data_IF_618871597051
#
_entry.id   IF_618871597051
#
_cell.length_a   1.000
_cell.length_b   1.000
_cell.length_c   1.000
_cell.angle_alpha   90.00
_cell.angle_beta   90.00
_cell.angle_gamma   90.00
#
_symmetry.space_group_name_H-M   'P 1'
#
loop_
_entity.id
_entity.type
_entity.pdbx_description
1 polymer ?
#
# COMPACT_ATOMS: atom_id res chain seq x y z
N UNK A 1 -4.33 1.55 -12.89
CA UNK A 1 -5.00 1.11 -12.05
C UNK A 1 -5.33 1.04 -10.88
N UNK A 2 -6.14 1.07 -9.52
CA UNK A 2 -6.06 1.92 -8.43
C UNK A 2 -5.52 1.37 -7.87
N UNK A 3 -4.90 1.92 -6.97
CA UNK A 3 -3.73 1.78 -5.46
C UNK A 3 -4.44 2.14 -4.30
N UNK A 4 -4.32 0.68 -3.59
CA UNK A 4 -4.86 0.67 -2.15
C UNK A 4 -3.88 0.21 -0.81
N UNK A 5 -4.48 0.93 0.21
CA UNK A 5 -4.37 0.40 1.00
C UNK A 5 -4.92 -0.95 2.12
N UNK A 6 -4.37 -1.81 2.00
CA UNK A 6 -5.02 -3.09 2.61
C UNK A 6 -4.82 -2.90 4.29
N UNK A 7 -5.77 -2.49 5.31
CA UNK A 7 -5.34 -2.71 6.63
C UNK A 7 -5.42 -3.82 7.27
N UNK A 8 -5.07 -3.79 8.22
CA UNK A 8 -4.57 -5.37 9.27
C UNK A 8 -5.54 -5.89 10.15
N UNK A 9 -5.64 -6.87 9.71
CA UNK A 9 -7.06 -7.60 10.42
C UNK A 9 -6.75 -7.87 12.41
N UNK A 10 -5.48 -7.84 12.42
CA UNK A 10 -5.05 -8.26 13.92
C UNK A 10 -4.66 -7.18 14.73
N UNK A 11 -4.85 -5.78 13.73
CA UNK A 11 -4.46 -4.27 15.30
C UNK A 11 -3.27 -4.47 16.20
N UNK A 12 -2.15 -5.48 16.04
CA UNK A 12 -1.22 -5.08 16.74
C UNK A 12 -0.50 -4.07 16.32
N UNK A 13 0.31 -3.81 17.54
CA UNK A 13 1.56 -3.02 17.49
C UNK A 13 2.28 -2.70 16.49
N UNK A 14 2.85 -3.74 15.88
CA UNK A 14 3.52 -3.59 14.12
C UNK A 14 2.96 -3.75 13.50
N UNK A 15 1.47 -4.20 13.18
CA UNK A 15 1.07 -4.48 12.43
C UNK A 15 0.21 -2.97 11.46
N UNK A 16 0.89 -2.76 10.66
CA UNK A 16 0.72 -1.66 9.44
C UNK A 16 0.35 -2.06 7.96
N UNK A 17 -0.36 -1.27 7.59
CA UNK A 17 -1.00 -1.16 6.11
C UNK A 17 -0.40 -1.85 5.36
N UNK A 18 -0.65 -2.71 4.21
CA UNK A 18 -0.04 -3.11 3.13
C UNK A 18 -0.56 -2.32 1.53
N UNK A 19 0.59 -1.71 1.26
CA UNK A 19 0.25 -1.34 -0.30
C UNK A 19 0.16 -2.32 -1.44
N UNK A 20 -1.05 -2.01 -2.29
CA UNK A 20 -1.62 -3.48 -3.37
C UNK A 20 -1.99 -2.57 -4.25
N UNK A 21 -1.77 -3.07 -5.49
CA UNK A 21 -2.46 -2.16 -7.06
C UNK A 21 -4.13 -3.18 -6.86
N UNK A 22 -4.80 -2.61 -7.32
CA UNK A 22 -6.24 -3.77 -7.94
C UNK A 22 -5.71 -4.39 -9.29
N UNK A 23 -5.63 -5.85 -9.93
CA UNK A 23 -5.98 -6.12 -10.71
C UNK A 23 -7.16 -6.51 -11.92
N UNK A 24 -8.14 -6.86 -10.98
CA UNK A 24 -9.40 -7.57 -11.47
C UNK A 24 -10.16 -7.29 -10.20
N UNK A 25 -11.95 -7.31 -10.29
CA UNK A 25 -12.93 -6.88 -9.36
C UNK A 25 -13.87 -8.14 -10.35
N UNK A 26 -14.41 -9.02 -9.43
CA UNK A 26 -15.07 -10.16 -9.61
C UNK A 26 -16.52 -10.60 -8.73
N UNK A 27 -17.22 -9.51 -8.95
CA UNK A 27 -18.82 -9.78 -7.79
C UNK A 27 -18.53 -8.50 -6.57
N UNK A 28 -18.01 -9.12 -5.68
CA UNK A 28 -17.85 -8.91 -4.32
C UNK A 28 -16.18 -9.28 -4.28
N UNK A 29 -15.62 -10.05 -4.55
CA UNK A 29 -14.06 -9.74 -4.63
C UNK A 29 -13.13 -9.50 -5.22
N UNK A 30 -12.23 -9.06 -4.57
CA UNK A 30 -11.18 -7.85 -5.51
C UNK A 30 -9.31 -8.71 -5.39
N UNK A 31 -8.94 -9.19 -6.98
CA UNK A 31 -7.76 -9.36 -6.94
C UNK A 31 -6.94 -8.43 -6.88
N UNK A 32 -5.79 -8.38 -5.76
CA UNK A 32 -5.20 -7.51 -5.70
C UNK A 32 -3.67 -7.57 -5.62
N UNK A 33 -2.54 -7.31 -6.51
CA UNK A 33 -0.90 -7.63 -6.24
C UNK A 33 -0.42 -6.42 -5.64
N UNK A 34 0.37 -6.94 -4.40
CA UNK A 34 1.10 -5.86 -3.28
C UNK A 34 2.75 -5.72 -3.86
N UNK A 35 3.45 -4.93 -3.16
CA UNK A 35 4.06 -4.40 -3.59
C UNK A 35 5.55 -6.05 -3.47
N UNK A 36 5.18 -6.79 -2.77
CA UNK A 36 5.82 -8.08 -3.19
C UNK A 36 5.67 -8.66 -4.57
N UNK A 37 5.07 -8.24 -5.26
CA UNK A 37 4.27 -9.21 -6.51
C UNK A 37 3.75 -10.38 -6.28
N UNK A 38 3.09 -10.87 -5.02
CA UNK A 38 2.11 -11.66 -4.54
C UNK A 38 1.09 -11.55 -5.02
N UNK A 39 0.18 -11.84 -5.50
CA UNK A 39 -1.14 -12.04 -5.64
C UNK A 39 -2.64 -12.83 -4.62
N UNK A 40 -2.97 -12.34 -4.33
CA UNK A 40 -4.43 -12.41 -3.57
C UNK A 40 -5.99 -11.85 -3.92
N UNK A 41 -7.00 -12.77 -3.19
CA UNK A 41 -8.21 -12.62 -3.90
C UNK A 41 -8.56 -11.54 -2.29
N UNK A 42 -8.84 -10.62 -2.52
CA UNK A 42 -9.43 -10.30 -0.74
C UNK A 42 -10.97 -10.32 -0.54
N UNK A 43 -11.39 -10.58 0.89
CA UNK A 43 -12.66 -11.04 1.20
C UNK A 43 -13.56 -9.64 1.36
N UNK A 44 -15.06 -9.58 1.52
CA UNK A 44 -15.43 -8.05 1.46
C UNK A 44 -15.10 -7.22 2.86
N UNK A 45 -14.71 -8.31 3.86
CA UNK A 45 -14.67 -7.87 4.91
C UNK A 45 -13.51 -7.08 5.41
N UNK A 46 -12.64 -7.26 4.61
CA UNK A 46 -11.22 -6.15 4.31
C UNK A 46 -11.43 -5.22 4.50
N UNK A 47 -10.99 -4.62 5.37
CA UNK A 47 -11.05 -2.63 5.04
C UNK A 47 -10.03 -2.45 4.10
N UNK A 48 -10.24 -1.69 3.20
CA UNK A 48 -9.53 -1.01 2.17
C UNK A 48 -9.77 0.65 2.04
N UNK A 49 -8.25 0.96 1.89
CA UNK A 49 -8.41 2.77 1.80
C UNK A 49 -7.95 2.68 0.31
N UNK A 50 -8.01 3.83 -0.25
CA UNK A 50 -7.56 4.43 -1.27
C UNK A 50 -5.91 4.94 -0.56
N UNK A 51 -4.77 4.55 -1.86
CA UNK A 51 -3.62 5.09 -1.60
C UNK A 51 -3.90 6.76 -2.01
N UNK A 52 -3.12 7.58 -1.52
CA UNK A 52 -2.63 9.25 -1.89
C UNK A 52 -1.57 8.91 -3.34
N UNK A 53 -1.76 9.74 -3.93
CA UNK A 53 -0.78 9.11 -5.26
C UNK A 53 0.37 9.58 -4.88
N UNK A 54 0.78 10.37 -3.78
CA UNK A 54 2.21 10.82 -3.46
C UNK A 54 2.77 9.19 -3.05
N UNK A 55 1.85 8.58 -1.75
CA UNK A 55 2.35 7.31 -1.67
C UNK A 55 2.22 6.15 -2.68
N UNK A 56 1.88 6.05 -4.00
CA UNK A 56 2.02 5.39 -5.05
C UNK A 56 3.38 5.75 -5.66
N UNK A 57 3.90 7.08 -6.10
CA UNK A 57 4.71 7.39 -6.65
C UNK A 57 6.21 7.61 -6.11
N UNK A 58 6.00 7.51 -4.66
CA UNK A 58 6.99 7.88 -4.04
C UNK A 58 7.49 9.30 -3.66
N UNK A 59 8.23 10.15 -2.70
CA UNK A 59 8.55 11.16 -2.75
C UNK A 59 9.94 11.38 -2.22
N UNK A 60 10.85 12.25 -3.12
CA UNK A 60 11.96 12.51 -2.11
C UNK A 60 12.15 13.55 -0.86
N UNK A 61 11.53 14.30 -0.65
CA UNK A 61 11.09 14.49 0.48
C UNK A 61 9.60 14.08 1.62
N UNK A 62 9.62 13.58 2.47
CA UNK A 62 8.66 12.71 3.58
C UNK A 62 7.98 13.91 3.75
N UNK A 63 7.98 15.08 4.08
CA UNK A 63 7.10 15.68 4.51
C UNK A 63 6.12 15.92 3.22
N UNK A 64 6.16 15.96 2.40
CA UNK A 64 5.26 15.78 0.86
C UNK A 64 4.17 14.64 0.97
N UNK A 65 4.65 13.28 1.88
CA UNK A 65 3.85 12.06 2.01
C UNK A 65 2.05 13.06 2.32
N UNK A 66 1.18 12.17 1.32
CA UNK A 66 -0.25 13.15 1.88
C UNK A 66 -0.71 11.71 2.45
N UNK A 67 -0.01 10.60 2.83
CA UNK A 67 -0.32 9.53 4.06
C UNK A 67 0.22 9.42 4.63
N UNK A 68 0.63 10.31 5.91
CA UNK A 68 1.69 10.48 7.00
C UNK A 68 1.15 9.73 8.11
N UNK A 69 1.23 8.49 7.58
CA UNK A 69 0.79 7.50 8.51
C UNK A 69 2.36 6.26 8.54
N UNK A 70 2.57 5.33 9.25
CA UNK A 70 3.77 4.26 9.37
C UNK A 70 3.84 3.84 8.05
N UNK A 71 2.45 2.94 7.35
CA UNK A 71 2.65 2.43 6.18
C UNK A 71 3.23 3.14 4.89
N UNK A 72 2.88 4.27 4.44
CA UNK A 72 3.28 5.60 4.19
C UNK A 72 4.57 5.76 3.58
N UNK A 73 5.01 6.20 5.22
CA UNK A 73 6.68 5.91 5.42
C UNK A 73 7.14 5.14 4.84
N UNK A 74 6.87 3.72 5.68
CA UNK A 74 7.51 1.92 5.27
C UNK A 74 7.60 1.73 3.75
N UNK A 75 6.72 2.35 3.34
CA UNK A 75 6.09 2.35 1.63
C UNK A 75 6.98 3.25 0.90
N UNK A 76 7.81 4.36 1.05
CA UNK A 76 8.15 5.33 0.93
C UNK A 76 9.84 4.97 0.43
N UNK A 77 10.28 4.44 1.81
CA UNK A 77 11.51 3.87 1.54
C UNK A 77 12.19 3.05 1.40
N UNK A 78 10.67 2.18 1.05
CA UNK A 78 10.73 0.96 0.04
C UNK A 78 11.20 0.83 -1.51
N UNK A 79 10.59 2.23 -1.95
CA UNK A 79 10.32 2.81 -3.30
C UNK A 79 11.83 2.91 -3.32
N UNK A 80 12.41 3.63 -2.39
CA UNK A 80 13.29 4.67 -2.52
C UNK A 80 14.70 3.66 -2.53
N UNK A 81 14.79 2.66 -1.52
CA UNK A 81 15.47 1.55 -1.34
C UNK A 81 16.02 0.57 -2.91
N UNK A 82 14.32 0.46 -3.32
CA UNK A 82 14.52 -0.59 -4.72
C UNK A 82 15.14 0.29 -5.99
N UNK A 83 15.18 2.05 -5.83
CA UNK A 83 15.41 2.92 -7.13
C UNK A 83 17.42 3.24 -6.39
N UNK A 84 17.50 2.28 -5.42
CA UNK A 84 19.13 2.69 -4.97
C UNK A 84 19.05 4.46 -4.23
N UNK A 85 18.11 5.02 -4.26
CA UNK A 85 18.00 6.53 -3.78
C UNK A 85 17.59 6.43 -2.37
N UNK A 86 19.58 6.46 -1.60
CA UNK A 86 18.81 5.71 -0.37
C UNK A 86 19.34 7.37 0.70
N UNK A 87 19.38 8.31 0.37
CA UNK A 87 19.45 9.75 0.66
C UNK A 87 18.43 10.60 -0.48
#
# INVERSE_FOLDING_TARGET
>A
GDYIWIEPVSGREFDVAIGARVISAEGRRIQVRDDDNKEQWLTPERKIKAMHPTSVQGVEDMISLGDLHEAGILRNLLIRYNENLIY
#
